data_IF_227977055918
#
_entry.id   IF_227977055918
#
_cell.length_a   1.000
_cell.length_b   1.000
_cell.length_c   1.000
_cell.angle_alpha   90.00
_cell.angle_beta   90.00
_cell.angle_gamma   90.00
#
_symmetry.space_group_name_H-M   'P 1'
#
loop_
_entity.id
_entity.type
_entity.pdbx_description
1 polymer ?
#
# COMPACT_ATOMS: atom_id res chain seq x y z
N UNK A 1 -4.85 -6.38 16.21
CA UNK A 1 -5.30 -6.17 14.31
C UNK A 1 -4.09 -6.89 13.23
N UNK A 2 -4.57 -7.42 12.41
CA UNK A 2 -4.15 -8.24 11.25
C UNK A 2 -3.14 -7.04 10.64
N UNK A 3 -4.05 -6.01 10.68
CA UNK A 3 -3.29 -4.82 9.66
C UNK A 3 -3.34 -3.12 10.75
N UNK A 4 -2.03 -2.78 10.59
CA UNK A 4 -1.69 -1.57 11.29
C UNK A 4 -0.89 -0.40 10.39
N UNK A 5 -0.73 0.90 10.66
CA UNK A 5 -0.74 1.84 10.15
C UNK A 5 0.11 2.82 11.01
N UNK A 6 1.07 3.93 10.38
CA UNK A 6 1.60 4.87 10.77
C UNK A 6 1.83 5.81 10.06
N UNK A 7 1.81 7.26 10.41
CA UNK A 7 1.84 8.32 9.46
C UNK A 7 3.10 9.09 10.05
N UNK A 8 4.23 9.40 9.47
CA UNK A 8 5.04 10.01 9.91
C UNK A 8 5.22 11.24 8.56
N UNK A 9 4.64 12.74 9.26
CA UNK A 9 4.25 13.47 8.20
C UNK A 9 5.85 14.26 8.48
N UNK A 10 6.47 14.30 9.04
CA UNK A 10 8.16 15.06 8.80
C UNK A 10 8.69 14.19 8.05
N UNK A 11 8.69 12.71 7.98
CA UNK A 11 8.73 11.97 6.48
C UNK A 11 8.42 11.89 5.31
N UNK A 12 6.70 12.41 5.17
CA UNK A 12 6.00 12.40 4.41
C UNK A 12 5.41 11.03 3.96
N UNK A 13 5.86 9.94 4.76
CA UNK A 13 5.08 8.58 4.50
C UNK A 13 4.04 8.25 5.31
N UNK A 14 3.25 7.19 4.96
CA UNK A 14 2.46 5.97 5.60
C UNK A 14 2.87 4.86 5.33
N UNK A 15 3.37 3.80 6.81
CA UNK A 15 3.75 2.79 6.95
C UNK A 15 2.86 1.79 7.57
N UNK A 16 2.17 0.88 6.33
CA UNK A 16 1.43 -0.20 6.49
C UNK A 16 1.69 -1.52 6.72
N UNK A 17 1.45 -2.04 7.43
CA UNK A 17 2.05 -3.30 8.39
C UNK A 17 0.86 -4.58 8.26
N UNK A 18 0.84 -5.81 7.38
CA UNK A 18 0.11 -6.79 7.48
C UNK A 18 0.45 -8.13 8.46
N UNK A 19 -0.19 -8.39 9.34
CA UNK A 19 0.48 -9.46 10.12
C UNK A 19 -0.15 -10.73 10.49
N UNK A 20 0.14 -12.02 10.01
CA UNK A 20 -1.01 -13.20 10.02
C UNK A 20 -2.18 -13.20 8.69
N UNK A 21 -3.07 -13.62 9.08
CA UNK A 21 -4.42 -13.92 8.55
C UNK A 21 -5.12 -12.43 8.34
N UNK A 22 -5.35 -12.14 6.61
CA UNK A 22 -6.01 -10.49 6.75
C UNK A 22 -7.37 -11.03 6.07
N UNK A 23 -8.51 -10.30 6.42
CA UNK A 23 -9.56 -10.68 4.77
C UNK A 23 -9.57 -9.30 4.17
N UNK A 24 -10.76 -9.63 3.25
CA UNK A 24 -10.92 -8.41 2.63
C UNK A 24 -11.04 -7.27 3.49
N UNK A 25 -12.52 -8.25 4.35
CA UNK A 25 -13.14 -6.92 5.23
C UNK A 25 -12.18 -6.02 6.17
N UNK A 26 -11.15 -6.39 6.50
CA UNK A 26 -10.27 -5.70 7.13
C UNK A 26 -9.17 -5.16 6.77
N UNK A 27 -8.87 -5.56 5.19
CA UNK A 27 -8.33 -4.73 4.47
C UNK A 27 -9.07 -3.61 4.02
N UNK A 28 -10.28 -3.07 3.79
CA UNK A 28 -11.13 -2.28 3.50
C UNK A 28 -11.53 -1.41 4.54
N UNK A 29 -11.05 -1.83 5.92
CA UNK A 29 -11.61 -0.89 7.06
C UNK A 29 -10.09 -0.31 7.29
N UNK A 30 -9.14 -0.99 7.04
CA UNK A 30 -8.38 -0.23 7.58
C UNK A 30 -7.68 0.74 6.36
N UNK A 31 -7.83 0.55 4.96
CA UNK A 31 -7.81 1.96 3.88
C UNK A 31 -9.05 3.17 4.82
N UNK A 32 -9.79 2.60 5.00
CA UNK A 32 -11.11 3.63 5.40
C UNK A 32 -10.34 4.58 6.49
N UNK A 33 -10.35 3.89 7.30
CA UNK A 33 -9.41 4.66 9.08
C UNK A 33 -8.39 4.98 8.69
N UNK A 34 -7.05 4.79 7.62
CA UNK A 34 -5.99 5.82 7.68
C UNK A 34 -6.67 7.02 6.61
N UNK A 35 -7.08 6.93 5.76
CA UNK A 35 -8.05 7.95 4.58
C UNK A 35 -8.48 9.09 5.38
N UNK A 36 -9.21 8.51 6.85
CA UNK A 36 -10.08 9.04 7.71
C UNK A 36 -9.20 9.93 8.79
N UNK A 37 -8.18 9.26 8.91
CA UNK A 37 -7.21 9.71 9.97
C UNK A 37 -6.60 11.48 9.65
N UNK A 38 -7.33 12.49 11.00
CA UNK A 38 -6.88 13.55 10.67
C UNK A 38 -5.58 14.18 10.38
N UNK A 39 -4.47 12.91 10.45
CA UNK A 39 -3.03 13.19 10.21
C UNK A 39 -2.72 12.64 8.65
N UNK A 40 -3.93 12.69 7.85
CA UNK A 40 -3.79 11.32 6.35
C UNK A 40 -3.41 13.24 5.44
N UNK A 41 -2.72 13.15 4.71
CA UNK A 41 -2.45 14.30 3.31
C UNK A 41 -2.60 13.49 2.40
N UNK A 42 -3.13 14.50 0.75
CA UNK A 42 -2.13 13.62 0.19
C UNK A 42 -0.96 13.88 -0.32
N UNK A 43 -0.11 12.65 -1.51
CA UNK A 43 0.90 12.24 -1.59
C UNK A 43 1.38 11.46 -0.62
N UNK A 44 1.51 11.23 0.14
CA UNK A 44 2.26 10.62 1.43
C UNK A 44 2.56 9.04 0.74
N UNK A 45 3.84 9.10 0.36
CA UNK A 45 4.32 7.74 -0.26
C UNK A 45 4.23 6.77 0.54
N UNK A 46 3.92 5.70 0.34
CA UNK A 46 3.50 4.60 1.49
C UNK A 46 4.50 3.43 0.95
N UNK A 47 4.86 2.87 2.29
CA UNK A 47 5.19 1.43 2.26
C UNK A 47 4.35 0.40 3.05
N UNK A 48 4.22 -0.89 1.92
CA UNK A 48 2.78 -1.62 2.44
C UNK A 48 4.34 -3.08 3.18
N UNK A 49 3.98 -3.18 4.22
CA UNK A 49 4.92 -4.45 4.55
C UNK A 49 4.08 -5.59 5.08
N UNK A 50 4.04 -6.86 3.77
CA UNK A 50 3.14 -7.50 3.53
C UNK A 50 4.40 -9.26 4.18
N UNK A 51 5.65 -8.59 4.29
CA UNK A 51 6.38 -9.93 4.95
C UNK A 51 6.14 -10.90 6.07
N UNK A 52 4.92 -10.37 6.51
CA UNK A 52 4.51 -11.21 7.56
C UNK A 52 2.91 -11.84 7.37
N UNK A 53 2.09 -11.14 5.88
CA UNK A 53 1.15 -11.87 5.68
C UNK A 53 1.22 -12.96 5.26
N UNK A 54 0.23 -13.74 5.43
CA UNK A 54 0.10 -15.37 4.93
C UNK A 54 -1.06 -15.19 3.85
N UNK A 55 -2.02 -14.58 3.93
CA UNK A 55 -2.93 -14.20 3.44
C UNK A 55 -3.07 -13.45 1.71
N UNK A 56 -3.18 -13.60 0.66
CA UNK A 56 -3.17 -12.68 -0.13
C UNK A 56 -4.82 -12.44 -0.80
N UNK A 57 -4.79 -11.47 -1.28
CA UNK A 57 -6.16 -11.23 -2.13
C UNK A 57 -6.65 -11.97 -3.55
N UNK A 58 -7.31 -12.07 -3.82
CA UNK A 58 -8.01 -12.74 -4.87
C UNK A 58 -8.26 -11.54 -5.71
N UNK A 59 -7.98 -11.71 -7.22
CA UNK A 59 -8.50 -10.50 -8.13
C UNK A 59 -9.48 -10.31 -8.33
N UNK A 60 -10.34 -10.54 -7.93
CA UNK A 60 -11.60 -9.57 -7.30
C UNK A 60 -11.54 -8.60 -5.77
N UNK A 61 -10.93 -9.33 -5.43
CA UNK A 61 -10.56 -8.45 -4.12
C UNK A 61 -9.40 -7.14 -4.78
N UNK A 62 -8.43 -7.36 -5.24
CA UNK A 62 -7.96 -6.74 -6.08
C UNK A 62 -8.11 -5.21 -6.88
N UNK A 63 -9.35 -6.11 -7.29
CA UNK A 63 -10.23 -5.01 -8.23
C UNK A 63 -10.71 -4.22 -7.26
N UNK A 64 -11.43 -4.07 -6.46
CA UNK A 64 -12.30 -3.59 -5.12
C UNK A 64 -11.41 -2.53 -4.54
N UNK A 65 -10.20 -2.99 -4.30
CA UNK A 65 -9.26 -2.16 -3.19
C UNK A 65 -8.83 -0.90 -4.61
N UNK A 66 -8.71 -1.55 -5.75
CA UNK A 66 -8.16 -0.21 -6.92
C UNK A 66 -9.24 0.56 -7.05
N UNK A 67 -10.34 -0.30 -6.81
CA UNK A 67 -11.81 0.72 -6.59
C UNK A 67 -12.06 2.01 -5.73
N UNK A 68 -11.46 1.58 -4.67
CA UNK A 68 -11.68 2.65 -3.37
C UNK A 68 -10.85 3.11 -3.89
N UNK A 69 -9.47 3.20 -3.93
CA UNK A 69 -8.59 4.06 -4.63
C UNK A 69 -8.46 5.04 -5.59
N UNK A 70 -8.98 4.47 -6.66
CA UNK A 70 -9.81 5.67 -7.64
C UNK A 70 -10.44 6.57 -7.09
N UNK A 71 -11.44 5.92 -6.27
CA UNK A 71 -12.71 6.86 -5.75
C UNK A 71 -12.19 7.80 -4.78
N UNK A 72 -10.95 7.66 -4.12
CA UNK A 72 -10.45 8.28 -3.19
C UNK A 72 -9.34 8.73 -3.56
N UNK A 73 -9.06 9.49 -5.49
CA UNK A 73 -7.88 10.02 -5.79
C UNK A 73 -7.43 11.51 -5.37
N UNK A 74 -8.37 12.21 -5.26
CA UNK A 74 -8.26 13.41 -4.82
C UNK A 74 -7.49 13.63 -3.12
N UNK A 75 -8.29 12.45 -2.51
CA UNK A 75 -7.40 12.46 -1.10
C UNK A 75 -6.28 12.07 -0.86
N UNK A 76 -5.77 10.67 -1.98
CA UNK A 76 -4.79 10.05 -1.88
C UNK A 76 -3.45 10.92 -2.55
N UNK A 77 -3.90 11.64 -3.62
CA UNK A 77 -2.68 12.95 -4.40
C UNK A 77 -1.84 11.67 -5.20
N UNK A 78 -1.21 11.89 -6.07
CA UNK A 78 0.39 11.06 -6.74
C UNK A 78 1.44 10.87 -5.60
N UNK A 79 1.36 9.73 -5.36
CA UNK A 79 2.53 9.01 -4.79
C UNK A 79 3.20 7.74 -5.16
N UNK A 80 4.19 7.01 -4.65
CA UNK A 80 4.64 5.93 -4.73
C UNK A 80 4.59 5.06 -3.59
N UNK A 81 4.09 3.80 -3.99
CA UNK A 81 3.86 2.67 -3.25
C UNK A 81 4.98 1.97 -3.49
N UNK A 82 5.76 1.94 -2.44
CA UNK A 82 6.00 0.18 -2.45
C UNK A 82 5.76 -0.94 -1.39
N UNK A 83 5.97 -2.20 -2.11
CA UNK A 83 5.14 -3.36 -1.60
C UNK A 83 6.47 -4.03 -1.22
N UNK A 84 6.08 -4.30 0.03
CA UNK A 84 7.56 -5.38 0.74
C UNK A 84 7.35 -6.84 0.56
N UNK A 85 8.10 -7.91 0.27
CA UNK A 85 6.99 -9.50 0.21
C UNK A 85 8.61 -10.34 -0.05
N UNK A 86 8.81 -11.20 0.23
CA UNK A 86 9.44 -11.97 0.66
C UNK A 86 8.81 -13.62 -0.21
N UNK A 87 7.78 -13.54 -0.32
CA UNK A 87 7.28 -14.87 -0.86
C UNK A 87 6.62 -14.55 -2.07
N UNK A 88 7.29 -16.07 -2.76
CA UNK A 88 6.31 -16.05 -4.17
C UNK A 88 4.94 -15.48 -4.50
N UNK A 89 4.41 -16.32 -3.90
CA UNK A 89 2.83 -16.01 -4.10
C UNK A 89 2.72 -14.37 -4.10
N UNK A 90 2.71 -13.67 -3.06
CA UNK A 90 3.10 -12.51 -2.29
C UNK A 90 3.38 -11.17 -3.30
N UNK A 91 4.45 -11.76 -4.14
CA UNK A 91 5.35 -11.12 -4.74
C UNK A 91 4.22 -11.27 -6.16
N UNK A 92 3.90 -12.27 -6.95
CA UNK A 92 3.16 -12.36 -7.98
C UNK A 92 1.74 -11.37 -7.38
N UNK A 93 0.88 -11.47 -6.95
CA UNK A 93 -0.01 -11.07 -6.39
C UNK A 93 -0.15 -9.28 -6.29
N UNK A 94 1.22 -8.98 -5.49
CA UNK A 94 1.61 -7.25 -5.77
C UNK A 94 1.68 -6.84 -6.67
N UNK A 95 2.41 -7.68 -7.74
CA UNK A 95 2.22 -7.25 -9.39
C UNK A 95 1.48 -7.22 -9.89
N UNK A 96 0.40 -8.33 -9.66
CA UNK A 96 -0.76 -8.00 -10.49
C UNK A 96 -1.48 -6.57 -9.61
N UNK A 97 -1.67 -6.19 -9.04
CA UNK A 97 -2.48 -5.13 -8.17
C UNK A 97 -1.53 -3.68 -8.91
N UNK A 98 -0.59 -3.31 -8.86
CA UNK A 98 0.57 -2.79 -9.72
C UNK A 98 0.00 -2.22 -11.20
N UNK A 99 -0.47 -3.39 -11.87
CA UNK A 99 -0.74 -3.37 -12.90
C UNK A 99 -2.41 -3.00 -12.77
N UNK A 100 -2.78 -3.40 -12.06
CA UNK A 100 -4.55 -3.02 -11.77
C UNK A 100 -4.70 -1.26 -11.42
N UNK A 101 -3.50 -0.59 -10.34
CA UNK A 101 -3.68 0.24 -10.18
C UNK A 101 -3.44 1.56 -10.81
N UNK A 102 -3.99 2.67 -10.38
CA UNK A 102 -3.96 3.43 -11.49
C UNK A 102 -3.34 4.18 -11.62
N UNK A 103 -2.42 4.19 -13.05
CA UNK A 103 -0.90 4.88 -12.85
C UNK A 103 -0.13 6.22 -12.82
N UNK A 104 -1.47 6.92 -13.14
CA UNK A 104 -1.44 8.30 -13.08
C UNK A 104 -1.75 8.75 -11.43
N UNK A 105 -2.13 7.85 -10.69
CA UNK A 105 -2.09 8.65 -9.56
C UNK A 105 -0.98 7.63 -8.71
N UNK A 106 -0.60 6.46 -8.94
CA UNK A 106 0.06 5.36 -7.80
C UNK A 106 1.29 4.78 -9.01
N UNK A 107 2.63 5.29 -8.50
CA UNK A 107 3.77 4.36 -9.04
C UNK A 107 4.28 3.22 -8.25
N UNK A 108 3.73 1.98 -8.63
CA UNK A 108 3.78 0.47 -7.61
C UNK A 108 4.97 0.15 -7.99
N UNK A 109 5.96 -0.01 -6.59
CA UNK A 109 7.26 -1.25 -7.30
C UNK A 109 7.20 -2.13 -6.06
N UNK A 110 7.50 -3.49 -6.17
CA UNK A 110 7.83 -4.36 -5.28
C UNK A 110 9.33 -4.77 -4.73
N UNK A 111 9.47 -5.40 -3.30
CA UNK A 111 10.91 -5.13 -2.97
C UNK A 111 10.70 -6.20 -2.07
N UNK A 112 11.69 -6.81 -2.18
CA UNK A 112 12.65 -8.11 -1.09
C UNK A 112 12.23 -7.45 0.38
N UNK A 113 12.86 -6.42 0.15
CA UNK A 113 13.84 -5.84 1.52
C UNK A 113 12.83 -4.78 1.81
N UNK A 114 13.03 -4.42 3.32
CA UNK A 114 12.56 -2.74 3.44
C UNK A 114 13.58 -1.49 3.09
N UNK A 115 14.61 -1.81 3.32
CA UNK A 115 15.82 -1.11 3.50
C UNK A 115 16.02 -0.46 1.81
N UNK A 116 15.34 -1.56 1.09
CA UNK A 116 15.26 -1.13 -0.78
C UNK A 116 14.30 -0.40 -0.81
N UNK A 117 13.03 -0.94 -0.20
CA UNK A 117 11.96 0.38 -0.57
C UNK A 117 12.30 1.43 0.18
N UNK A 118 12.62 1.49 1.20
CA UNK A 118 12.59 3.09 1.67
C UNK A 118 13.47 4.11 1.13
N UNK A 119 14.66 3.30 0.40
CA UNK A 119 15.35 4.01 -0.21
C UNK A 119 14.97 4.15 -1.61
N UNK A 120 14.25 3.86 -2.04
CA UNK A 120 13.26 4.27 -3.39
C UNK A 120 12.03 5.00 -3.21
N UNK A 121 11.55 5.50 -2.06
CA UNK A 121 10.35 5.81 -1.51
C UNK A 121 10.74 7.71 -1.84
N UNK A 122 12.59 7.31 -0.67
CA UNK A 122 13.16 8.89 -0.65
C UNK A 122 13.38 9.12 -2.01
N UNK A 123 13.57 8.31 -3.05
CA UNK A 123 14.37 9.78 -4.18
C UNK A 123 13.55 10.27 -4.69
N UNK A 124 13.97 11.13 -5.24
CA UNK A 124 13.20 12.40 -6.15
C UNK A 124 12.53 11.96 -6.79
N UNK A 125 11.05 12.27 -7.13
CA UNK A 125 10.50 12.37 -8.66
C UNK A 125 11.06 13.10 -9.17
N UNK A 126 11.59 12.76 -10.52
CA UNK A 126 12.02 12.78 -11.51
C UNK A 126 10.51 13.32 -12.25
#
# INVERSE_FOLDING_TARGET
MAITYQIDLHAGMLFVVADGETTQSERLEAMRTWLTDPMFRPGLHTLCDLTAAVTVPTLPELEEIAGVIRRHAAVIGRKKLAIVTSRPVTFGVARQFGALAPGALLTVQVFKDRHAARAWLTEPSA
#
